data_IF_324101468224
#
_entry.id   IF_324101468224
#
_cell.length_a   1.000
_cell.length_b   1.000
_cell.length_c   1.000
_cell.angle_alpha   90.00
_cell.angle_beta   90.00
_cell.angle_gamma   90.00
#
_symmetry.space_group_name_H-M   'P 1'
#
loop_
_entity.id
_entity.type
_entity.pdbx_description
1 polymer ?
#
# COMPACT_ATOMS: atom_id res chain seq x y z
N UNK A 1 13.38 12.51 -3.64
CA UNK A 1 13.18 13.53 -2.22
C UNK A 1 14.30 13.50 -1.70
N UNK A 2 14.66 14.67 -0.94
CA UNK A 2 15.77 14.37 0.23
C UNK A 2 15.10 13.78 2.02
N UNK A 3 15.37 12.69 2.15
CA UNK A 3 14.86 12.47 3.20
C UNK A 3 15.68 12.16 5.05
N UNK A 4 15.54 13.51 5.19
CA UNK A 4 16.48 13.84 6.50
C UNK A 4 15.42 13.69 7.50
N UNK A 5 15.70 12.95 8.58
CA UNK A 5 15.14 12.51 9.71
C UNK A 5 16.02 12.78 10.84
N UNK A 6 15.36 13.54 11.60
CA UNK A 6 16.61 14.22 12.71
C UNK A 6 15.58 13.93 13.92
N UNK A 7 16.04 13.78 15.31
CA UNK A 7 15.79 13.84 16.31
C UNK A 7 14.65 12.18 16.22
N UNK A 8 14.50 11.63 15.68
CA UNK A 8 13.59 10.18 16.18
C UNK A 8 13.57 9.72 17.45
N UNK A 9 12.71 9.81 18.36
CA UNK A 9 12.44 9.35 19.53
C UNK A 9 11.02 8.59 19.18
N UNK A 10 10.68 7.54 20.38
CA UNK A 10 9.74 6.24 20.66
C UNK A 10 9.05 7.08 21.98
N UNK A 11 7.87 7.06 22.23
CA UNK A 11 6.52 7.81 23.09
C UNK A 11 6.23 6.49 23.23
N UNK A 12 5.38 6.38 24.87
CA UNK A 12 4.39 5.83 24.72
C UNK A 12 2.92 6.34 24.43
N UNK A 13 2.15 5.54 23.57
CA UNK A 13 0.92 6.11 22.85
C UNK A 13 0.12 6.17 23.64
N UNK A 14 -0.45 7.76 23.65
CA UNK A 14 -1.41 8.66 24.44
C UNK A 14 -2.32 9.30 23.38
N UNK A 15 -3.62 8.99 23.35
CA UNK A 15 -4.83 9.35 22.37
C UNK A 15 -4.67 8.78 21.11
N UNK A 16 -4.62 7.40 20.59
CA UNK A 16 -4.35 6.91 19.65
C UNK A 16 -4.79 7.07 18.26
N UNK A 17 -5.04 7.73 17.28
CA UNK A 17 -5.71 7.85 16.25
C UNK A 17 -6.15 6.93 15.11
N UNK A 18 -5.49 6.01 15.05
CA UNK A 18 -5.33 4.76 13.96
C UNK A 18 -4.94 3.66 14.13
N UNK A 19 -4.50 3.85 15.21
CA UNK A 19 -4.01 1.91 16.14
C UNK A 19 -3.62 2.09 17.54
N UNK A 20 -4.55 1.29 17.65
CA UNK A 20 -4.86 0.81 19.51
C UNK A 20 -3.80 -0.35 19.88
N UNK A 21 -3.15 -0.25 20.87
CA UNK A 21 -2.53 -1.59 21.13
C UNK A 21 -3.50 -2.34 22.50
N UNK A 22 -3.97 -3.75 22.49
CA UNK A 22 -5.08 -4.50 23.58
C UNK A 22 -4.30 -5.81 23.74
N UNK A 23 -4.48 -6.09 24.86
CA UNK A 23 -4.13 -7.46 25.36
C UNK A 23 -5.50 -7.88 25.34
N UNK A 24 -5.63 -9.01 23.81
CA UNK A 24 -6.15 -9.94 23.70
C UNK A 24 -6.30 -11.32 24.67
N UNK A 25 -7.38 -11.68 25.45
CA UNK A 25 -7.14 -12.81 26.34
C UNK A 25 -8.21 -13.91 26.55
N UNK A 26 -8.12 -14.42 25.99
CA UNK A 26 -9.06 -15.85 25.21
C UNK A 26 -8.63 -17.25 25.09
N UNK A 27 -9.67 -17.82 25.68
CA UNK A 27 -9.77 -19.68 26.20
C UNK A 27 -10.09 -20.17 24.88
N UNK A 28 -8.77 -21.22 24.42
CA UNK A 28 -8.90 -21.76 23.45
C UNK A 28 -8.62 -23.49 23.80
N UNK A 29 -9.77 -24.55 23.59
CA UNK A 29 -9.53 -26.04 23.80
C UNK A 29 -9.77 -25.93 25.16
N UNK A 30 -9.93 -25.28 26.70
CA UNK A 30 -10.07 -25.27 27.55
C UNK A 30 -8.54 -24.23 28.25
N UNK A 31 -7.86 -24.24 27.21
CA UNK A 31 -6.22 -23.52 28.08
C UNK A 31 -6.69 -21.88 27.82
N UNK A 32 -6.08 -21.29 28.82
CA UNK A 32 -6.58 -19.55 28.70
C UNK A 32 -5.24 -19.06 28.10
N UNK A 33 -5.68 -18.40 27.10
CA UNK A 33 -4.23 -17.54 26.29
C UNK A 33 -4.36 -15.96 26.87
N UNK A 34 -3.20 -15.43 26.68
CA UNK A 34 -3.23 -14.07 25.99
C UNK A 34 -2.21 -13.90 24.46
N UNK A 35 -1.94 -12.34 24.02
CA UNK A 35 -1.63 -12.18 22.67
C UNK A 35 -1.61 -11.16 22.80
N UNK A 36 -0.70 -10.05 22.72
CA UNK A 36 -0.77 -8.32 22.42
C UNK A 36 -1.04 -8.07 20.74
N UNK A 37 -2.09 -7.72 20.25
CA UNK A 37 -2.82 -7.39 19.59
C UNK A 37 -2.52 -5.84 19.31
N UNK A 38 -2.45 -5.32 17.88
CA UNK A 38 -2.36 -4.16 17.57
C UNK A 38 -4.19 -4.22 16.66
N UNK A 39 -5.26 -3.10 17.01
CA UNK A 39 -6.30 -2.77 16.24
C UNK A 39 -6.06 -1.99 15.16
N UNK A 40 -5.88 -2.42 14.14
CA UNK A 40 -6.03 -1.59 12.84
C UNK A 40 -6.95 -1.34 11.76
N UNK A 41 -6.92 -0.19 10.67
CA UNK A 41 -7.93 -0.22 10.10
C UNK A 41 -7.89 -1.16 9.01
N UNK A 42 -8.99 -1.90 7.85
CA UNK A 42 -8.94 -2.63 6.60
C UNK A 42 -8.18 -1.72 5.73
N UNK A 43 -7.61 -1.35 4.36
CA UNK A 43 -7.32 -1.17 3.43
C UNK A 43 -7.39 -1.08 2.16
N UNK A 44 -6.95 -0.55 1.26
CA UNK A 44 -7.22 -0.98 -0.10
C UNK A 44 -5.73 -0.69 -0.72
N UNK A 45 -5.73 -1.72 -1.77
CA UNK A 45 -4.43 -1.35 -2.45
C UNK A 45 -4.56 -1.58 -4.08
N UNK A 46 -3.93 -0.58 -4.40
CA UNK A 46 -4.24 -0.59 -6.25
C UNK A 46 -3.26 -0.82 -7.56
N UNK A 47 -2.58 -1.78 -7.80
CA UNK A 47 -1.96 -1.93 -8.71
C UNK A 47 -2.41 -0.97 -10.13
N UNK A 48 -1.56 -0.06 -10.45
CA UNK A 48 -1.71 0.93 -11.32
C UNK A 48 -1.01 0.58 -12.56
N UNK A 49 -1.52 0.28 -13.65
CA UNK A 49 -0.55 -0.28 -14.88
C UNK A 49 -0.75 1.52 -16.11
N UNK A 50 0.48 2.16 -16.39
CA UNK A 50 0.70 3.19 -17.18
C UNK A 50 0.80 2.69 -18.99
N UNK A 51 -0.23 2.61 -19.32
CA UNK A 51 -0.34 1.79 -20.58
C UNK A 51 0.87 2.49 -21.81
N UNK A 52 0.67 3.92 -21.84
CA UNK A 52 2.05 4.97 -22.40
C UNK A 52 3.10 4.57 -22.46
N UNK A 53 3.22 4.49 -20.54
CA UNK A 53 4.79 4.27 -20.15
C UNK A 53 5.40 3.44 -20.21
N UNK A 54 4.52 1.67 -20.76
CA UNK A 54 4.89 0.86 -19.96
C UNK A 54 5.35 0.30 -18.48
N UNK A 55 4.94 1.26 -17.67
CA UNK A 55 5.48 0.82 -16.42
C UNK A 55 4.43 0.87 -14.82
N UNK A 56 4.66 0.50 -14.34
CA UNK A 56 3.85 0.40 -13.06
C UNK A 56 3.68 1.30 -12.60
N UNK A 57 2.73 2.30 -12.18
CA UNK A 57 2.83 3.78 -10.88
C UNK A 57 2.71 2.85 -9.71
N UNK A 58 3.54 3.18 -9.09
CA UNK A 58 4.31 2.63 -7.44
C UNK A 58 4.05 4.46 -7.01
N UNK A 59 4.01 4.26 -5.42
CA UNK A 59 4.26 5.08 -4.70
C UNK A 59 6.07 5.02 -3.85
N UNK A 60 6.21 6.04 -3.65
CA UNK A 60 7.77 5.68 -2.29
C UNK A 60 7.42 6.87 -1.26
N UNK A 61 8.25 5.88 -0.14
CA UNK A 61 7.24 7.31 1.00
C UNK A 61 8.21 6.55 2.26
N UNK A 62 8.11 7.25 3.36
CA UNK A 62 9.01 6.91 4.57
C UNK A 62 7.60 6.24 5.52
N UNK A 63 8.31 5.05 5.94
CA UNK A 63 7.75 3.98 7.28
C UNK A 63 8.13 4.45 8.30
N UNK A 64 8.31 5.26 9.19
CA UNK A 64 8.51 5.22 10.61
C UNK A 64 8.82 3.73 11.22
N UNK A 65 7.86 2.81 11.51
CA UNK A 65 8.00 1.28 11.68
C UNK A 65 9.39 0.84 10.90
N UNK A 66 9.45 0.88 9.43
CA UNK A 66 10.46 0.74 8.91
C UNK A 66 11.19 1.05 9.38
N UNK A 67 12.13 2.71 8.77
CA UNK A 67 13.14 2.85 9.75
C UNK A 67 13.69 2.51 10.92
N UNK A 68 12.87 2.32 12.48
CA UNK A 68 13.69 1.70 13.51
C UNK A 68 14.39 0.18 12.83
N UNK A 69 13.96 -0.30 11.85
CA UNK A 69 14.34 -1.89 11.12
C UNK A 69 15.56 -1.72 10.54
N UNK A 70 15.61 -0.46 9.75
CA UNK A 70 16.82 -0.69 8.65
C UNK A 70 17.51 0.80 8.40
N UNK A 71 16.88 1.91 9.28
CA UNK A 71 17.69 3.38 9.41
C UNK A 71 17.53 4.15 8.25
N UNK A 72 16.57 3.70 6.96
CA UNK A 72 16.37 4.09 6.05
C UNK A 72 14.98 4.58 6.03
N UNK A 73 14.27 3.35 5.63
CA UNK A 73 12.53 4.00 6.68
C UNK A 73 11.46 4.09 5.10
N UNK A 74 12.44 4.37 3.69
CA UNK A 74 11.80 4.66 2.85
C UNK A 74 11.48 3.01 2.34
N UNK A 75 10.14 2.93 1.54
CA UNK A 75 9.50 1.65 0.89
C UNK A 75 9.05 2.22 -0.77
N UNK A 76 8.92 1.23 -1.24
CA UNK A 76 8.40 1.38 -2.88
C UNK A 76 7.04 0.12 -2.45
N UNK A 77 6.04 0.92 -2.84
CA UNK A 77 4.81 0.45 -2.70
C UNK A 77 3.67 0.63 -3.53
N UNK A 78 2.76 -0.15 -3.43
CA UNK A 78 1.13 0.56 -4.05
C UNK A 78 0.80 1.20 -3.61
N UNK A 79 -0.19 2.41 -4.50
CA UNK A 79 -1.34 2.89 -4.17
C UNK A 79 -2.49 2.23 -2.95
N UNK A 80 -2.50 3.08 -1.84
CA UNK A 80 -2.75 2.73 -0.90
C UNK A 80 -3.61 3.61 0.39
N UNK A 81 -4.83 3.11 0.32
CA UNK A 81 -6.12 4.04 1.59
C UNK A 81 -6.07 2.95 2.75
N UNK A 82 -6.60 4.11 3.98
CA UNK A 82 -6.44 3.21 4.86
C UNK A 82 -8.68 3.22 4.55
N UNK A 83 -9.65 2.40 5.36
CA UNK A 83 -10.58 2.27 5.56
C UNK A 83 -11.25 2.86 6.77
N UNK A 84 -11.47 4.11 6.11
CA UNK A 84 -11.59 5.14 7.35
C UNK A 84 -12.38 6.04 7.23
N UNK A 85 -13.13 6.34 6.15
CA UNK A 85 -14.39 7.27 5.83
C UNK A 85 -15.30 6.13 5.53
N UNK A 86 -16.48 6.54 5.41
CA UNK A 86 -17.65 6.31 5.06
C UNK A 86 -17.95 6.24 3.61
N UNK A 87 -17.34 5.48 3.21
CA UNK A 87 -17.22 5.10 1.25
C UNK A 87 -17.23 3.69 1.08
N UNK A 88 -17.78 3.33 -0.81
CA UNK A 88 -17.41 2.22 -0.80
C UNK A 88 -15.81 2.04 -1.03
N UNK A 89 -15.59 0.36 -0.94
CA UNK A 89 -13.86 0.46 -1.45
C UNK A 89 -13.48 1.21 -2.60
N UNK A 90 -13.95 1.30 -3.50
CA UNK A 90 -14.00 1.40 -5.02
C UNK A 90 -13.52 3.15 -5.04
N UNK A 91 -14.73 3.75 -4.66
CA UNK A 91 -14.56 5.18 -4.15
C UNK A 91 -13.16 5.72 -3.25
N UNK A 92 -12.87 4.95 -2.36
CA UNK A 92 -11.66 5.19 -1.43
C UNK A 92 -10.45 4.94 -2.35
N UNK A 93 -10.24 3.40 -3.55
CA UNK A 93 -9.43 3.47 -4.07
C UNK A 93 -9.20 4.38 -5.48
N UNK A 94 -10.03 5.24 -5.77
CA UNK A 94 -10.29 5.91 -6.68
C UNK A 94 -9.51 7.32 -5.94
N UNK A 95 -9.94 7.89 -4.55
CA UNK A 95 -9.54 8.71 -4.28
C UNK A 95 -7.66 9.19 -4.27
N UNK A 96 -7.29 8.13 -3.75
CA UNK A 96 -6.39 7.45 -3.40
C UNK A 96 -5.46 7.08 -4.56
N UNK A 97 -5.98 7.23 -5.81
CA UNK A 97 -5.15 7.24 -6.98
C UNK A 97 -5.10 8.60 -7.39
N UNK A 98 -6.19 9.51 -7.00
CA UNK A 98 -5.68 10.90 -7.93
C UNK A 98 -5.13 11.47 -6.59
N UNK A 99 -4.98 11.08 -5.11
CA UNK A 99 -4.16 11.61 -4.31
C UNK A 99 -2.70 11.77 -4.44
N UNK A 100 -2.49 10.20 -4.19
CA UNK A 100 -0.87 9.61 -4.18
C UNK A 100 -0.17 10.39 -5.20
N UNK A 101 -0.74 9.31 -6.44
CA UNK A 101 -0.39 8.90 -8.33
C UNK A 101 -1.03 10.49 -9.26
N UNK A 102 -2.02 10.84 -8.63
CA UNK A 102 -2.11 12.47 -9.65
C UNK A 102 -3.30 11.65 -11.01
N UNK A 103 -4.09 10.78 -10.78
CA UNK A 103 -4.79 10.10 -12.06
C UNK A 103 -6.19 9.98 -11.64
N UNK A 104 -7.41 10.73 -12.32
CA UNK A 104 -8.25 10.67 -12.14
C UNK A 104 -9.01 9.85 -12.85
N UNK A 105 -9.55 8.61 -12.33
CA UNK A 105 -10.32 7.13 -12.71
C UNK A 105 -11.76 7.49 -12.62
N UNK A 106 -12.75 6.90 -13.08
CA UNK A 106 -13.86 5.93 -13.25
C UNK A 106 -13.62 5.21 -12.11
N UNK A 107 -15.12 4.64 -10.76
CA UNK A 107 -14.72 3.61 -10.25
C UNK A 107 -14.66 2.21 -10.82
N UNK A 108 -16.09 1.66 -12.13
CA UNK A 108 -15.98 1.19 -12.97
C UNK A 108 -14.61 0.43 -13.33
N UNK A 109 -13.75 1.27 -13.50
CA UNK A 109 -12.14 0.90 -14.29
C UNK A 109 -11.35 -0.35 -13.22
N UNK A 110 -11.93 0.03 -11.92
CA UNK A 110 -10.97 -0.84 -10.96
C UNK A 110 -11.43 -2.40 -10.93
N UNK A 111 -10.65 -3.25 -11.51
CA UNK A 111 -11.05 -4.54 -11.70
C UNK A 111 -10.33 -5.12 -10.46
N UNK A 112 -11.25 -5.94 -9.78
CA UNK A 112 -10.70 -6.41 -8.11
C UNK A 112 -9.97 -7.78 -8.16
N UNK A 113 -8.61 -7.61 -7.99
CA UNK A 113 -7.91 -8.92 -8.00
C UNK A 113 -8.36 -9.93 -7.08
N UNK A 114 -8.27 -9.25 -5.31
CA UNK A 114 -8.37 -10.34 -4.68
C UNK A 114 -8.01 -9.44 -3.26
N UNK A 115 -8.57 -10.35 -1.96
CA UNK A 115 -8.18 -9.81 -0.72
C UNK A 115 -7.43 -10.60 0.36
N UNK A 116 -6.71 -10.03 1.15
CA UNK A 116 -5.66 -10.66 2.30
C UNK A 116 -5.44 -10.52 3.28
N UNK A 117 -5.06 -10.61 4.64
CA UNK A 117 -4.67 -10.46 5.63
C UNK A 117 -3.31 -10.30 5.79
N UNK A 118 -3.25 -8.94 6.47
CA UNK A 118 -1.81 -8.99 6.17
C UNK A 118 -1.41 -8.26 8.01
N UNK A 119 0.35 -8.68 8.70
CA UNK A 119 0.32 -8.60 10.01
C UNK A 119 -0.40 -9.69 11.01
N UNK A 120 -0.63 -10.50 10.27
CA UNK A 120 -1.89 -11.95 11.09
C UNK A 120 -1.03 -12.12 12.40
N UNK A 121 -0.16 -11.54 12.75
CA UNK A 121 0.60 -11.92 14.29
C UNK A 121 -0.29 -11.47 15.20
N UNK A 122 0.11 -9.77 15.03
CA UNK A 122 -0.96 -9.01 15.92
C UNK A 122 -1.32 -8.27 15.43
N UNK A 123 -2.06 -7.55 14.19
CA UNK A 123 -2.97 -6.49 13.74
C UNK A 123 -4.26 -7.48 12.83
N UNK A 124 -3.66 -8.38 12.21
CA UNK A 124 -4.74 -9.37 11.14
C UNK A 124 -5.86 -7.94 10.37
N UNK A 125 -5.04 -7.01 9.97
CA UNK A 125 -5.97 -6.37 9.23
C UNK A 125 -5.71 -6.67 7.80
N UNK A 126 -7.77 -6.26 6.96
CA UNK A 126 -7.30 -7.16 5.54
C UNK A 126 -7.30 -5.66 4.77
N UNK A 127 -6.87 -6.33 3.71
CA UNK A 127 -6.61 -5.17 2.30
C UNK A 127 -6.87 -6.05 1.20
N UNK A 128 -7.80 -5.15 0.50
CA UNK A 128 -8.66 -5.09 -0.63
C UNK A 128 -7.69 -5.12 -2.07
N UNK A 129 -7.67 -5.67 -2.62
CA UNK A 129 -6.48 -5.53 -3.78
C UNK A 129 -7.17 -5.12 -5.11
N UNK A 130 -6.78 -4.12 -5.75
CA UNK A 130 -7.92 -3.82 -6.83
C UNK A 130 -6.31 -3.37 -7.87
N UNK A 131 -6.93 -3.38 -9.53
CA UNK A 131 -5.96 -3.34 -10.89
C UNK A 131 -6.85 -1.72 -11.58
N UNK A 132 -6.43 -1.32 -12.44
CA UNK A 132 -6.95 0.05 -12.78
C UNK A 132 -5.13 0.07 -14.28
N UNK A 133 -6.04 0.86 -15.35
CA UNK A 133 -5.06 1.25 -16.30
C UNK A 133 -5.25 2.67 -16.49
N UNK A 134 -3.79 3.48 -16.87
CA UNK A 134 -3.58 5.00 -17.01
C UNK A 134 -3.16 5.37 -17.94
N UNK A 135 -3.22 6.51 -18.68
CA UNK A 135 -2.62 7.58 -19.36
C UNK A 135 -2.73 8.68 -18.79
N UNK A 136 -1.72 9.59 -19.70
CA UNK A 136 -1.81 11.20 -19.75
C UNK A 136 -3.10 11.29 -19.60
N UNK A 137 -3.51 11.10 -20.34
CA UNK A 137 -5.16 11.93 -20.85
C UNK A 137 -6.12 11.89 -19.42
N UNK A 138 -5.86 11.65 -18.37
CA UNK A 138 -6.39 11.22 -17.29
C UNK A 138 -5.43 11.97 -16.00
N UNK A 139 -4.36 12.39 -16.36
CA UNK A 139 -3.79 12.77 -14.85
C UNK A 139 -4.04 14.13 -14.97
N UNK A 140 -4.07 14.93 -13.65
CA UNK A 140 -4.88 15.74 -13.05
C UNK A 140 -4.37 16.76 -12.06
N UNK A 141 -2.96 15.86 -11.41
CA UNK A 141 -1.85 16.38 -10.93
C UNK A 141 -0.70 15.27 -10.98
N UNK A 142 0.34 16.07 -10.03
CA UNK A 142 1.41 15.43 -10.22
C UNK A 142 1.50 14.17 -9.24
N UNK A 143 0.74 14.29 -8.25
CA UNK A 143 0.24 13.20 -7.40
C UNK A 143 1.15 13.96 -6.23
N UNK A 144 1.43 12.93 -5.12
CA UNK A 144 2.50 12.95 -4.31
C UNK A 144 1.09 12.94 -2.50
N UNK A 145 0.11 12.83 -2.53
CA UNK A 145 -0.67 12.59 -1.44
C UNK A 145 -1.20 13.45 -1.12
N UNK A 146 -1.85 13.86 0.44
CA UNK A 146 -2.71 15.17 0.81
C UNK A 146 -2.16 15.78 1.66
N UNK A 147 -2.31 16.80 2.27
CA UNK A 147 -1.91 17.47 3.85
C UNK A 147 -0.43 17.39 3.95
N UNK A 148 0.02 17.18 4.95
CA UNK A 148 1.40 16.86 5.28
C UNK A 148 2.43 15.39 4.26
N UNK A 149 1.57 14.66 3.72
CA UNK A 149 1.97 13.84 2.95
C UNK A 149 3.47 13.72 2.34
N UNK A 150 4.34 13.07 2.26
CA UNK A 150 5.72 13.23 1.39
C UNK A 150 5.65 11.95 0.48
N UNK A 151 4.88 12.15 -0.52
CA UNK A 151 4.73 10.75 -1.56
C UNK A 151 5.59 11.16 -2.61
N UNK A 152 6.34 9.91 -3.46
CA UNK A 152 7.29 10.14 -4.70
C UNK A 152 6.73 9.18 -5.85
N UNK A 153 5.39 10.02 -6.34
CA UNK A 153 5.17 9.20 -7.33
C UNK A 153 6.61 8.52 -8.86
N UNK A 154 6.39 7.01 -8.61
CA UNK A 154 7.82 6.22 -9.16
C UNK A 154 7.23 5.10 -9.98
N UNK A 155 7.38 5.46 -11.51
CA UNK A 155 7.48 4.64 -12.56
C UNK A 155 7.75 3.59 -13.19
N UNK A 156 7.80 2.28 -12.06
CA UNK A 156 8.76 0.96 -12.59
C UNK A 156 8.47 0.58 -13.78
N UNK A 157 9.28 0.40 -15.06
CA UNK A 157 8.86 -0.35 -16.28
C UNK A 157 8.78 -1.82 -15.99
N UNK A 158 7.73 -2.00 -16.82
CA UNK A 158 7.67 -3.63 -16.85
C UNK A 158 8.39 -4.48 -16.93
N UNK A 159 9.51 -4.23 -17.80
CA UNK A 159 10.54 -5.07 -18.03
C UNK A 159 11.42 -4.99 -16.83
N UNK A 160 11.03 -4.14 -15.61
CA UNK A 160 12.37 -3.76 -14.61
C UNK A 160 11.35 -5.15 -13.01
N UNK A 161 10.21 -5.08 -14.03
CA UNK A 161 9.41 -5.57 -12.13
C UNK A 161 9.79 -6.86 -11.97
N UNK A 162 10.61 -7.96 -12.59
CA UNK A 162 10.59 -9.12 -12.15
C UNK A 162 11.98 -8.86 -11.68
N UNK A 163 13.12 -8.55 -12.21
CA UNK A 163 14.26 -7.69 -11.14
C UNK A 163 14.01 -7.31 -10.08
N UNK A 164 13.05 -6.26 -9.91
CA UNK A 164 12.62 -5.87 -8.86
C UNK A 164 11.89 -6.21 -7.78
N UNK A 165 11.53 -7.59 -8.04
CA UNK A 165 10.75 -8.30 -7.21
C UNK A 165 12.05 -9.04 -6.00
N UNK A 166 13.22 -9.61 -6.62
CA UNK A 166 14.01 -10.10 -5.91
C UNK A 166 15.04 -9.18 -5.60
N UNK A 167 14.78 -7.88 -5.69
CA UNK A 167 15.83 -6.38 -5.02
C UNK A 167 15.81 -7.00 -3.31
N UNK A 168 16.37 -7.35 -2.76
CA UNK A 168 16.09 -7.04 -1.18
C UNK A 168 16.67 -6.08 -0.34
N UNK A 169 17.39 -5.05 -1.36
CA UNK A 169 17.69 -3.54 -1.28
C UNK A 169 16.95 -2.42 -1.27
N UNK A 170 15.43 -2.84 -2.12
CA UNK A 170 14.80 -1.64 -1.96
C UNK A 170 13.55 -2.69 -0.80
N UNK A 171 12.88 -1.89 0.47
CA UNK A 171 11.84 -2.83 1.17
C UNK A 171 10.31 -2.32 0.47
N UNK A 172 9.80 -3.17 -0.08
CA UNK A 172 8.57 -3.50 -0.47
C UNK A 172 7.13 -4.01 0.26
N UNK A 173 6.56 -4.07 -0.09
CA UNK A 173 5.38 -5.09 0.76
C UNK A 173 5.11 -6.47 -0.37
N UNK A 174 4.27 -7.76 0.46
CA UNK A 174 4.03 -8.85 -0.11
C UNK A 174 3.02 -8.56 -1.26
N UNK A 175 1.94 -7.51 -0.44
CA UNK A 175 1.08 -7.57 -1.64
C UNK A 175 1.13 -6.42 -3.08
N UNK A 176 2.93 -6.01 -2.65
CA UNK A 176 3.20 -5.58 -4.24
C UNK A 176 3.67 -6.81 -5.01
N UNK A 177 4.29 -7.77 -4.53
CA UNK A 177 4.97 -8.88 -5.39
C UNK A 177 3.83 -9.58 -5.98
N UNK A 178 2.91 -9.97 -5.09
CA UNK A 178 1.78 -10.31 -5.61
C UNK A 178 1.25 -9.85 -6.81
N UNK A 179 1.02 -8.74 -6.35
CA UNK A 179 0.35 -7.61 -7.37
C UNK A 179 1.00 -7.94 -9.52
N UNK A 180 2.11 -7.72 -8.83
CA UNK A 180 3.08 -8.00 -10.10
C UNK A 180 3.22 -9.44 -11.02
N UNK A 181 2.88 -10.37 -9.85
CA UNK A 181 2.64 -12.15 -10.43
C UNK A 181 1.23 -12.00 -10.90
N UNK A 182 0.38 -11.55 -10.53
CA UNK A 182 -0.91 -11.33 -10.99
C UNK A 182 -1.48 -10.75 -12.55
N UNK A 183 -0.25 -9.97 -12.66
CA UNK A 183 -0.09 -8.83 -13.44
C UNK A 183 0.44 -9.80 -14.98
N UNK A 184 1.64 -10.14 -14.61
CA UNK A 184 2.30 -11.08 -15.32
C UNK A 184 1.86 -12.39 -15.82
N UNK A 185 0.74 -12.78 -14.72
CA UNK A 185 0.11 -14.45 -15.42
C UNK A 185 -1.30 -14.04 -15.91
N UNK A 186 -1.92 -12.97 -16.11
CA UNK A 186 -3.38 -12.45 -16.20
C UNK A 186 -3.42 -11.43 -17.54
N UNK A 187 -2.42 -10.40 -17.21
CA UNK A 187 -2.55 -9.31 -18.32
C UNK A 187 -1.20 -9.58 -19.13
N UNK A 188 -0.47 -9.45 -19.03
CA UNK A 188 1.05 -9.90 -19.95
C UNK A 188 0.60 -10.66 -21.53
N UNK A 189 -0.20 -11.60 -21.22
CA UNK A 189 -0.57 -12.84 -22.19
C UNK A 189 -1.81 -12.27 -23.04
N UNK A 190 -2.33 -11.21 -23.01
CA UNK A 190 -3.39 -10.86 -23.16
C UNK A 190 -2.74 -9.78 -24.52
N UNK A 191 -1.83 -9.01 -24.05
CA UNK A 191 -1.47 -7.71 -24.50
C UNK A 191 0.07 -8.16 -25.22
N UNK A 192 0.64 -9.52 -25.85
CA UNK A 192 1.03 -10.25 -26.96
C UNK A 192 0.29 -10.62 -28.17
#
# INVERSE_FOLDING_TARGET
MKNEIKSFQLHPLEDPKFITASLATYQQNGVAKSWEIVEAHDSVAILIYHTTKDAFVLVRQFRPAVYINNLDGLTIELCAGIVDKNLSLLHIASEEIEEECGYRIDVNQLEKITSFYTSVGFAGSKQMLYYTEVDESIKVSEGGGVDDEQIEVVYLPVSEANAFIYDEKVAKTPGLIFAFMWWFGNKLEIRN
#
